data_IF_940480624741
#
_entry.id   IF_940480624741
#
_cell.length_a   1.000
_cell.length_b   1.000
_cell.length_c   1.000
_cell.angle_alpha   90.00
_cell.angle_beta   90.00
_cell.angle_gamma   90.00
#
_symmetry.space_group_name_H-M   'P 1'
#
loop_
_entity.id
_entity.type
_entity.pdbx_description
1 polymer ?
#
# COMPACT_ATOMS: atom_id res chain seq x y z
N UNK A 1 -10.70 -19.35 -13.27
CA UNK A 1 -11.79 -19.11 -13.00
C UNK A 1 -12.75 -18.20 -13.17
N UNK A 2 -13.88 -18.02 -13.50
CA UNK A 2 -14.81 -16.66 -14.00
C UNK A 2 -14.99 -16.25 -12.27
N UNK A 3 -14.32 -14.93 -12.33
CA UNK A 3 -14.19 -14.24 -11.10
C UNK A 3 -15.07 -12.90 -10.94
N UNK A 4 -16.14 -12.40 -10.02
CA UNK A 4 -16.69 -10.86 -9.65
C UNK A 4 -15.45 -10.25 -9.55
N UNK A 5 -15.62 -9.21 -10.24
CA UNK A 5 -14.70 -7.70 -9.92
C UNK A 5 -15.50 -6.24 -10.11
N UNK A 6 -15.36 -5.65 -9.43
CA UNK A 6 -16.36 -4.42 -8.37
C UNK A 6 -15.21 -3.58 -9.37
N UNK A 7 -15.34 -2.39 -9.71
CA UNK A 7 -14.61 -1.27 -9.88
C UNK A 7 -15.57 -0.33 -9.79
N UNK A 8 -14.66 0.56 -8.43
CA UNK A 8 -15.33 1.87 -7.87
C UNK A 8 -14.69 3.40 -8.36
N UNK A 9 -15.23 3.74 -9.66
CA UNK A 9 -13.97 4.58 -9.90
C UNK A 9 -14.64 6.01 -10.40
N UNK A 10 -14.41 7.30 -10.33
CA UNK A 10 -15.02 8.68 -10.32
C UNK A 10 -14.65 9.10 -12.02
N UNK A 11 -13.59 8.56 -12.44
CA UNK A 11 -13.20 9.17 -13.52
C UNK A 11 -13.83 8.51 -14.84
N UNK A 12 -13.65 7.07 -15.07
CA UNK A 12 -13.83 6.11 -15.88
C UNK A 12 -12.66 5.67 -16.53
N UNK A 13 -11.73 6.46 -16.25
CA UNK A 13 -10.20 5.66 -16.97
C UNK A 13 -9.93 4.80 -16.97
N UNK A 14 -9.67 3.98 -15.38
CA UNK A 14 -9.48 2.80 -15.15
C UNK A 14 -10.52 1.82 -15.24
N UNK A 15 -11.93 2.30 -14.70
CA UNK A 15 -12.80 1.56 -15.11
C UNK A 15 -12.63 0.91 -16.20
N UNK A 16 -13.40 2.05 -17.71
CA UNK A 16 -13.07 1.00 -19.02
C UNK A 16 -12.31 0.19 -19.64
N UNK A 17 -10.71 0.89 -18.69
CA UNK A 17 -9.48 -0.08 -19.73
C UNK A 17 -10.21 -1.50 -19.26
N UNK A 18 -9.70 -1.96 -17.63
CA UNK A 18 -9.92 -3.30 -16.80
C UNK A 18 -11.16 -3.63 -17.24
N UNK A 19 -12.37 -3.17 -17.59
CA UNK A 19 -13.49 -3.64 -18.35
C UNK A 19 -13.46 -4.54 -19.72
N UNK A 20 -12.76 -3.81 -20.14
CA UNK A 20 -12.55 -4.38 -21.70
C UNK A 20 -11.65 -5.54 -21.55
N UNK A 21 -10.67 -5.60 -20.88
CA UNK A 21 -9.55 -6.69 -20.16
C UNK A 21 -9.95 -7.69 -19.68
N UNK A 22 -10.59 -7.67 -18.48
CA UNK A 22 -11.40 -8.52 -17.87
C UNK A 22 -13.06 -9.13 -18.33
N UNK A 23 -13.39 -8.68 -19.18
CA UNK A 23 -14.82 -9.23 -19.96
C UNK A 23 -14.06 -9.98 -20.74
N UNK A 24 -12.88 -9.86 -21.30
CA UNK A 24 -12.76 -10.70 -23.11
C UNK A 24 -11.94 -11.81 -22.54
N UNK A 25 -11.41 -11.41 -21.09
CA UNK A 25 -11.18 -13.05 -20.17
C UNK A 25 -12.15 -13.65 -19.67
N UNK A 26 -13.62 -13.12 -19.77
CA UNK A 26 -14.93 -13.80 -19.13
C UNK A 26 -14.81 -13.70 -17.70
N UNK A 27 -14.14 -12.75 -17.15
CA UNK A 27 -14.21 -12.30 -15.53
C UNK A 27 -15.91 -11.38 -15.95
N UNK A 28 -16.70 -11.48 -14.32
CA UNK A 28 -17.77 -10.36 -14.74
C UNK A 28 -17.51 -9.21 -14.07
N UNK A 29 -18.13 -8.27 -14.75
CA UNK A 29 -16.98 -7.01 -14.46
C UNK A 29 -18.30 -5.83 -13.74
N UNK A 30 -18.49 -5.23 -12.59
CA UNK A 30 -19.57 -4.64 -12.66
C UNK A 30 -18.69 -3.10 -12.08
N UNK A 31 -19.23 -2.01 -12.77
CA UNK A 31 -18.58 -0.66 -12.76
C UNK A 31 -19.84 0.37 -11.90
N UNK A 32 -19.29 0.86 -11.12
CA UNK A 32 -19.75 2.08 -10.10
C UNK A 32 -19.53 3.55 -9.89
N UNK A 33 -20.45 4.50 -10.07
CA UNK A 33 -19.52 5.75 -10.44
C UNK A 33 -20.16 6.52 -9.01
N UNK A 34 -20.70 6.10 -8.07
CA UNK A 34 -21.25 6.68 -6.85
C UNK A 34 -20.24 5.69 -5.61
N UNK A 35 -19.36 6.09 -5.20
CA UNK A 35 -18.26 6.13 -4.01
C UNK A 35 -19.89 5.68 -3.00
N UNK A 36 -20.53 6.60 -2.52
CA UNK A 36 -21.74 6.18 -1.18
C UNK A 36 -22.72 5.43 -1.46
N UNK A 37 -23.04 5.65 -2.40
CA UNK A 37 -23.80 4.12 -3.24
C UNK A 37 -22.71 2.91 -3.35
N UNK A 38 -22.01 2.76 -3.67
CA UNK A 38 -21.20 1.18 -3.84
C UNK A 38 -20.81 0.72 -2.75
N UNK A 39 -20.55 1.67 -1.43
CA UNK A 39 -20.04 1.20 -0.62
C UNK A 39 -20.98 1.18 0.50
N UNK A 40 -22.20 1.75 0.66
CA UNK A 40 -23.18 1.37 1.58
C UNK A 40 -24.24 -0.03 0.63
N UNK A 41 -23.29 -0.23 -0.45
CA UNK A 41 -24.21 -1.41 -0.80
C UNK A 41 -24.01 -3.20 -0.25
N UNK A 42 -25.07 -3.83 0.15
CA UNK A 42 -25.16 -4.98 0.99
C UNK A 42 -24.07 -6.36 0.36
N UNK A 43 -24.19 -6.57 -0.81
CA UNK A 43 -23.59 -7.21 -2.02
C UNK A 43 -21.61 -7.11 -1.91
N UNK A 44 -21.13 -5.86 -1.28
CA UNK A 44 -19.63 -6.08 -1.40
C UNK A 44 -18.74 -7.21 -1.29
N UNK A 45 -19.48 -7.84 -0.34
CA UNK A 45 -19.05 -9.42 0.31
C UNK A 45 -19.16 -10.28 -0.87
N UNK A 46 -20.07 -10.37 -2.22
CA UNK A 46 -19.91 -10.76 -3.20
C UNK A 46 -19.34 -11.48 -4.00
N UNK A 47 -18.57 -10.01 -4.49
CA UNK A 47 -16.85 -9.91 -5.19
C UNK A 47 -15.80 -10.06 -4.64
N UNK A 48 -15.22 -10.88 -5.93
CA UNK A 48 -13.99 -11.84 -5.54
C UNK A 48 -12.64 -10.63 -4.93
N UNK A 49 -12.97 -9.15 -5.84
CA UNK A 49 -11.69 -8.05 -6.11
C UNK A 49 -12.63 -6.89 -6.19
N UNK A 50 -12.17 -6.07 -5.51
CA UNK A 50 -12.89 -4.92 -5.40
C UNK A 50 -11.92 -3.78 -5.65
N UNK A 51 -11.84 -3.04 -6.89
CA UNK A 51 -10.61 -1.73 -6.79
C UNK A 51 -11.78 -0.61 -6.57
N UNK A 52 -11.32 0.97 -6.26
CA UNK A 52 -11.26 1.78 -6.18
C UNK A 52 -10.05 2.97 -6.54
N UNK A 53 -10.38 3.90 -7.17
CA UNK A 53 -9.68 4.97 -8.14
C UNK A 53 -11.02 5.82 -7.91
N UNK A 54 -10.32 6.91 -6.48
CA UNK A 54 -11.01 8.28 -6.33
C UNK A 54 -10.35 9.48 -5.93
N UNK A 55 -10.73 10.72 -6.74
CA UNK A 55 -9.89 11.64 -6.21
C UNK A 55 -10.72 12.98 -5.80
N UNK A 56 -10.14 13.70 -5.02
CA UNK A 56 -11.32 14.54 -4.31
C UNK A 56 -9.88 15.41 -3.49
N UNK A 57 -11.11 16.15 -2.63
CA UNK A 57 -10.38 17.04 -1.32
C UNK A 57 -10.21 16.00 0.08
N UNK A 58 -9.02 16.31 0.80
CA UNK A 58 -9.36 15.27 1.63
C UNK A 58 -10.20 15.05 2.55
N UNK A 59 -11.04 16.22 2.75
CA UNK A 59 -11.96 16.06 3.51
C UNK A 59 -13.65 15.23 3.12
N UNK A 60 -13.42 14.98 1.81
CA UNK A 60 -14.43 13.73 1.34
C UNK A 60 -14.09 12.49 1.12
N UNK A 61 -12.61 12.09 1.34
CA UNK A 61 -12.26 10.63 0.91
C UNK A 61 -11.73 10.44 2.44
N UNK A 62 -12.76 9.97 3.54
CA UNK A 62 -12.53 8.46 4.09
C UNK A 62 -12.93 7.35 3.70
N UNK A 63 -11.91 6.95 4.39
CA UNK A 63 -11.65 5.23 3.90
C UNK A 63 -12.95 4.53 4.69
N UNK A 64 -13.43 3.81 3.51
CA UNK A 64 -14.53 3.10 3.67
C UNK A 64 -14.09 1.57 4.79
N UNK A 65 -14.21 1.51 5.91
CA UNK A 65 -14.38 0.39 6.82
C UNK A 65 -13.10 0.60 7.83
N UNK A 66 -14.18 1.02 9.21
CA UNK A 66 -13.61 0.98 10.23
C UNK A 66 -12.03 0.18 10.65
N UNK A 67 -10.59 0.67 10.13
CA UNK A 67 -9.54 0.78 11.35
C UNK A 67 -8.69 2.02 10.44
N UNK A 68 -9.51 2.75 10.22
CA UNK A 68 -8.52 4.29 10.02
C UNK A 68 -7.36 3.91 11.78
N UNK A 69 -6.95 3.73 11.29
CA UNK A 69 -5.67 4.52 12.26
C UNK A 69 -5.73 6.31 11.96
N UNK A 70 -5.16 6.90 12.76
CA UNK A 70 -5.33 8.37 12.57
C UNK A 70 -4.91 8.77 11.53
N UNK A 71 -5.06 8.57 10.35
CA UNK A 71 -4.71 9.92 9.46
C UNK A 71 -5.00 11.18 10.12
N UNK A 72 -3.31 11.49 9.82
CA UNK A 72 -3.01 12.67 10.14
C UNK A 72 -4.01 13.15 9.09
N UNK A 73 -5.51 13.75 9.72
CA UNK A 73 -6.44 14.99 9.21
C UNK A 73 -5.78 15.96 9.13
N UNK A 74 -5.03 16.20 7.72
CA UNK A 74 -4.54 17.84 7.76
C UNK A 74 -6.01 18.47 7.23
N UNK A 75 -6.17 19.31 8.41
CA UNK A 75 -7.43 20.18 8.51
C UNK A 75 -7.44 21.23 7.03
N UNK A 76 -6.71 20.85 6.47
CA UNK A 76 -6.30 21.60 4.77
C UNK A 76 -7.18 21.59 4.18
N UNK A 77 -8.28 22.12 3.57
CA UNK A 77 -9.43 21.68 2.82
C UNK A 77 -8.79 21.82 1.53
N UNK A 78 -7.66 22.59 1.56
CA UNK A 78 -7.48 22.65 0.16
C UNK A 78 -6.24 21.66 -0.12
N UNK A 79 -6.19 20.32 0.34
CA UNK A 79 -5.17 19.24 0.01
C UNK A 79 -5.71 18.28 -1.14
N UNK A 80 -5.34 18.07 -2.09
CA UNK A 80 -6.03 16.98 -3.15
C UNK A 80 -5.59 15.86 -2.93
N UNK A 81 -6.48 15.06 -2.71
CA UNK A 81 -6.08 13.17 -2.37
C UNK A 81 -6.26 12.43 -4.10
N UNK A 82 -5.35 11.36 -4.20
CA UNK A 82 -5.94 10.40 -5.17
C UNK A 82 -5.90 9.21 -4.14
N UNK A 83 -6.80 8.37 -3.95
CA UNK A 83 -7.28 7.66 -3.21
C UNK A 83 -7.62 6.12 -4.07
N UNK A 84 -6.19 5.27 -4.01
CA UNK A 84 -6.91 4.25 -4.46
C UNK A 84 -6.50 2.65 -3.73
N UNK A 85 -7.66 1.98 -3.62
CA UNK A 85 -7.18 0.92 -3.15
C UNK A 85 -7.89 -0.56 -3.41
N UNK A 86 -7.01 -1.48 -3.56
CA UNK A 86 -7.56 -3.05 -3.91
C UNK A 86 -7.61 -3.99 -3.18
N UNK A 87 -8.56 -4.50 -3.22
CA UNK A 87 -9.21 -5.14 -2.14
C UNK A 87 -9.39 -6.33 -2.45
N UNK A 88 -8.68 -7.90 -2.31
CA UNK A 88 -8.66 -8.85 -2.70
C UNK A 88 -9.31 -10.08 -1.55
N UNK A 89 -9.78 -9.66 -0.89
CA UNK A 89 -10.08 -10.40 0.69
C UNK A 89 -11.19 -11.47 0.08
N UNK A 90 -12.22 -11.08 -0.62
CA UNK A 90 -12.87 -12.72 -1.14
C UNK A 90 -12.38 -13.90 -1.91
N UNK A 91 -11.11 -13.17 -2.34
CA UNK A 91 -10.82 -13.90 -3.70
C UNK A 91 -9.70 -15.37 -2.94
N UNK A 92 -9.97 -15.56 -1.35
CA UNK A 92 -9.93 -16.76 -0.89
C UNK A 92 -10.59 -18.23 -0.21
N UNK A 93 -11.78 -17.34 -0.19
CA UNK A 93 -13.30 -18.01 -0.41
C UNK A 93 -13.44 -19.45 -1.10
N UNK A 94 -13.01 -19.71 -2.48
CA UNK A 94 -12.82 -21.22 -3.04
C UNK A 94 -11.43 -21.12 -3.04
N UNK A 95 -10.58 -22.36 -4.15
CA UNK A 95 -9.62 -22.56 -4.17
C UNK A 95 -8.63 -21.60 -4.52
N UNK A 96 -7.90 -20.74 -3.31
CA UNK A 96 -7.03 -19.49 -3.90
C UNK A 96 -5.84 -20.30 -5.02
N UNK A 97 -6.05 -19.71 -6.11
CA UNK A 97 -5.39 -19.40 -7.04
C UNK A 97 -3.84 -18.27 -6.98
N UNK A 98 -2.57 -18.36 -6.81
CA UNK A 98 -1.84 -17.44 -6.11
C UNK A 98 -1.40 -16.51 -7.92
N UNK A 99 -1.56 -17.75 -8.99
CA UNK A 99 -0.96 -17.47 -10.05
C UNK A 99 -2.21 -16.39 -10.87
N UNK A 100 -3.58 -16.82 -10.25
CA UNK A 100 -4.86 -16.23 -11.17
C UNK A 100 -4.70 -14.56 -10.19
N UNK A 101 -4.60 -14.70 -8.65
CA UNK A 101 -4.68 -12.97 -8.06
C UNK A 101 -3.02 -12.27 -8.77
N UNK A 102 -1.79 -13.13 -9.11
CA UNK A 102 -1.36 -12.15 -9.54
C UNK A 102 -1.24 -11.70 -10.77
N UNK A 103 -1.55 -12.13 -11.19
CA UNK A 103 -1.88 -11.94 -12.95
C UNK A 103 -2.77 -10.94 -12.98
N UNK A 104 -4.14 -10.77 -12.46
CA UNK A 104 -5.14 -9.82 -12.07
C UNK A 104 -4.59 -8.89 -11.47
N UNK A 105 -3.90 -8.62 -10.02
CA UNK A 105 -3.37 -7.37 -9.54
C UNK A 105 -2.10 -7.13 -10.53
N UNK A 106 -1.49 -7.44 -11.37
CA UNK A 106 -0.61 -7.26 -12.06
C UNK A 106 -0.48 -6.25 -13.07
N UNK A 107 -2.01 -6.92 -14.22
CA UNK A 107 -2.96 -6.23 -14.61
C UNK A 107 -3.39 -4.92 -14.22
N UNK A 108 -3.92 -4.94 -13.38
CA UNK A 108 -4.25 -4.05 -12.86
C UNK A 108 -3.45 -2.73 -12.64
N UNK A 109 -2.61 -3.30 -12.08
CA UNK A 109 -1.36 -1.86 -11.63
C UNK A 109 -1.02 -1.75 -12.63
N UNK A 110 -0.32 -2.41 -13.68
CA UNK A 110 0.70 -2.10 -14.78
C UNK A 110 -0.64 -0.97 -15.77
N UNK A 111 -2.08 -1.13 -15.93
CA UNK A 111 -3.09 -0.35 -16.62
C UNK A 111 -2.97 0.96 -15.88
N UNK A 112 -3.37 1.19 -14.24
CA UNK A 112 -3.10 1.87 -13.68
C UNK A 112 -1.84 3.13 -13.72
N UNK A 113 -0.35 2.63 -13.88
CA UNK A 113 0.72 3.16 -14.15
C UNK A 113 0.63 3.49 -15.13
N UNK A 114 -0.20 3.17 -16.72
CA UNK A 114 0.16 3.30 -17.79
C UNK A 114 -0.48 4.38 -18.39
N UNK A 115 -2.10 4.72 -18.13
CA UNK A 115 -2.89 5.15 -18.27
C UNK A 115 -3.46 6.29 -17.62
N UNK A 116 -3.91 5.98 -16.00
CA UNK A 116 -4.37 6.71 -14.78
C UNK A 116 -3.27 7.28 -14.33
N UNK A 117 -1.69 6.95 -14.09
CA UNK A 117 -0.67 7.71 -12.92
C UNK A 117 0.20 8.55 -13.98
N UNK A 118 -0.61 8.86 -15.11
CA UNK A 118 0.44 9.53 -16.06
C UNK A 118 0.44 11.15 -15.75
N UNK A 119 -0.42 11.80 -15.56
CA UNK A 119 -0.77 13.03 -15.31
C UNK A 119 0.30 13.54 -14.47
N UNK A 120 0.54 15.04 -14.51
CA UNK A 120 1.28 16.17 -13.65
C UNK A 120 0.91 16.17 -12.79
N UNK A 121 2.36 15.64 -11.74
CA UNK A 121 1.77 15.70 -10.20
C UNK A 121 1.44 17.29 -9.49
N UNK A 122 0.41 18.06 -9.39
CA UNK A 122 0.42 19.35 -8.23
C UNK A 122 1.38 19.30 -7.18
N UNK A 123 1.65 20.42 -6.95
CA UNK A 123 2.68 20.68 -5.55
C UNK A 123 2.10 20.21 -4.15
N UNK A 124 0.48 20.53 -4.19
CA UNK A 124 -0.47 20.28 -3.22
C UNK A 124 -0.95 18.53 -3.14
N UNK A 125 -0.32 17.21 -3.98
CA UNK A 125 -1.02 16.21 -4.14
C UNK A 125 -0.15 15.30 -2.98
N UNK A 126 -1.15 14.24 -2.57
CA UNK A 126 -1.10 13.32 -1.63
C UNK A 126 -2.05 12.15 -2.39
N UNK A 127 -0.91 10.63 -2.41
CA UNK A 127 -1.79 9.52 -3.06
C UNK A 127 -1.78 8.83 -1.64
N UNK A 128 -2.99 8.43 -1.27
CA UNK A 128 -3.68 7.39 -0.37
C UNK A 128 -3.57 6.01 -1.04
N UNK A 129 -2.61 4.95 -1.06
CA UNK A 129 -2.69 3.81 -1.77
C UNK A 129 -2.67 2.53 -0.47
N UNK A 130 -3.97 1.67 -1.08
CA UNK A 130 -4.33 0.54 0.20
C UNK A 130 -4.30 -0.49 -0.77
N UNK A 131 -4.03 -1.53 -0.32
CA UNK A 131 -3.85 -3.07 -0.48
C UNK A 131 -4.43 -3.99 0.69
N UNK A 132 -5.20 -4.72 0.53
CA UNK A 132 -5.88 -5.72 1.34
C UNK A 132 -5.93 -6.86 0.59
N UNK A 133 -4.23 -8.21 0.58
CA UNK A 133 -3.88 -9.17 -0.11
C UNK A 133 -4.44 -10.59 1.01
N UNK A 134 -4.29 -11.19 0.45
CA UNK A 134 -3.94 -12.67 1.02
C UNK A 134 -2.23 -12.80 1.05
N UNK A 135 -1.92 -13.70 2.19
CA UNK A 135 -0.93 -13.55 2.25
C UNK A 135 0.34 -14.61 0.88
N UNK A 136 0.86 -13.56 0.46
CA UNK A 136 1.59 -14.51 -0.69
C UNK A 136 2.87 -13.28 -0.74
N UNK A 137 4.06 -14.30 -0.99
CA UNK A 137 5.38 -13.06 -1.04
C UNK A 137 4.83 -12.41 -3.01
N UNK A 138 4.89 -13.36 -3.95
CA UNK A 138 4.74 -13.14 -5.29
C UNK A 138 4.03 -11.74 -5.41
N UNK A 139 2.91 -11.37 -4.51
CA UNK A 139 1.97 -10.33 -4.55
C UNK A 139 2.83 -9.32 -4.17
N UNK A 140 3.54 -9.72 -3.11
CA UNK A 140 4.05 -8.29 -2.04
C UNK A 140 5.21 -7.44 -3.32
N UNK A 141 6.15 -8.43 -4.11
CA UNK A 141 6.90 -7.93 -5.09
C UNK A 141 6.32 -7.17 -6.29
N UNK A 142 4.82 -7.27 -6.59
CA UNK A 142 4.21 -6.54 -7.54
C UNK A 142 3.60 -5.11 -6.83
N UNK A 143 3.29 -5.35 -5.17
CA UNK A 143 2.94 -4.12 -4.95
C UNK A 143 4.41 -3.29 -4.29
N UNK A 144 5.19 -3.66 -4.17
CA UNK A 144 6.41 -3.05 -3.94
C UNK A 144 7.01 -2.42 -5.05
N UNK A 145 6.84 -3.11 -6.46
CA UNK A 145 7.54 -2.42 -7.38
C UNK A 145 6.42 -1.30 -7.76
N UNK A 146 5.44 -1.24 -7.72
CA UNK A 146 3.89 -0.26 -7.79
C UNK A 146 4.60 0.89 -6.85
N UNK A 147 4.93 0.84 -5.72
CA UNK A 147 4.91 1.80 -4.37
C UNK A 147 6.28 2.81 -5.17
N UNK A 148 7.00 1.82 -5.66
CA UNK A 148 8.45 2.66 -5.49
C UNK A 148 8.39 3.62 -6.67
N UNK A 149 7.64 3.20 -7.80
CA UNK A 149 7.33 3.95 -8.76
C UNK A 149 6.30 4.67 -8.74
N UNK A 150 5.58 5.06 -7.39
CA UNK A 150 4.66 5.96 -6.97
C UNK A 150 5.79 7.13 -6.49
N UNK A 151 6.30 6.66 -5.20
CA UNK A 151 7.32 7.25 -4.62
C UNK A 151 8.47 8.10 -5.09
N UNK A 152 8.84 7.32 -6.46
CA UNK A 152 9.81 7.76 -7.29
C UNK A 152 9.17 9.38 -8.07
N UNK A 153 8.19 8.83 -8.71
CA UNK A 153 7.39 9.97 -9.70
C UNK A 153 6.83 11.31 -8.96
N UNK A 154 6.37 11.16 -7.16
CA UNK A 154 6.45 12.16 -6.56
C UNK A 154 7.50 12.83 -6.48
N UNK A 155 8.78 12.50 -6.18
CA UNK A 155 10.20 12.35 -6.01
C UNK A 155 10.76 12.60 -4.96
N UNK A 156 9.88 11.84 -4.02
CA UNK A 156 10.31 11.59 -2.23
C UNK A 156 11.96 11.04 -2.43
N UNK A 157 12.08 10.17 -3.27
CA UNK A 157 13.57 9.40 -3.12
C UNK A 157 13.95 9.66 -4.25
N UNK A 158 15.11 9.69 -4.95
CA UNK A 158 16.20 9.70 -5.80
C UNK A 158 16.49 7.91 -6.33
N UNK A 159 15.91 6.79 -7.31
CA UNK A 159 16.04 5.79 -7.14
C UNK A 159 17.22 5.29 -7.19
N UNK A 160 18.15 5.85 -7.55
CA UNK A 160 19.44 5.44 -7.65
C UNK A 160 20.26 5.67 -6.96
N UNK A 161 19.79 6.20 -5.56
CA UNK A 161 20.47 6.44 -3.86
C UNK A 161 19.86 5.54 -3.12
N UNK A 162 18.69 5.83 -3.09
CA UNK A 162 17.56 4.88 -2.09
C UNK A 162 17.38 3.36 -2.04
N UNK A 163 18.16 3.14 -0.88
CA UNK A 163 17.69 1.99 -0.31
C UNK A 163 15.82 1.11 -0.11
N UNK A 164 15.11 2.49 -0.02
CA UNK A 164 13.95 1.73 0.07
C UNK A 164 13.16 0.67 -0.23
N UNK A 165 14.33 0.12 -1.60
CA UNK A 165 13.61 -1.32 -1.69
C UNK A 165 13.66 -1.96 -0.79
N UNK A 166 14.91 -2.16 -0.55
CA UNK A 166 15.00 -3.39 1.10
C UNK A 166 14.15 -3.01 2.14
N UNK A 167 13.90 -1.92 2.71
CA UNK A 167 13.54 -1.66 3.39
C UNK A 167 11.77 -2.13 3.54
N UNK A 168 11.28 -2.06 2.48
CA UNK A 168 9.89 -2.50 2.24
C UNK A 168 9.59 -4.12 1.77
N UNK A 169 10.78 -4.49 1.31
CA UNK A 169 10.98 -6.36 0.63
C UNK A 169 11.44 -6.84 2.09
N UNK A 170 12.20 -6.21 3.34
CA UNK A 170 11.94 -6.93 4.33
C UNK A 170 10.76 -6.85 5.23
N UNK A 171 10.12 -5.51 4.96
CA UNK A 171 9.30 -5.43 5.84
C UNK A 171 7.78 -6.37 5.82
N UNK A 172 7.58 -6.23 4.23
CA UNK A 172 6.60 -7.70 3.78
C UNK A 172 6.95 -9.30 3.85
N UNK A 173 8.49 -9.25 3.98
CA UNK A 173 9.19 -10.30 3.74
C UNK A 173 8.70 -10.66 6.01
N UNK A 174 8.70 -9.97 6.57
CA UNK A 174 8.55 -9.88 7.97
C UNK A 174 6.36 -10.04 7.97
N UNK A 175 5.70 -9.45 7.65
CA UNK A 175 4.53 -9.64 7.52
C UNK A 175 4.33 -11.12 6.95
N UNK A 176 4.43 -11.29 6.08
CA UNK A 176 4.38 -13.09 5.03
C UNK A 176 4.84 -14.15 5.92
N UNK A 177 6.08 -14.14 6.10
CA UNK A 177 6.89 -14.62 6.88
C UNK A 177 7.01 -15.37 8.68
N UNK A 178 6.68 -14.20 8.87
CA UNK A 178 6.96 -14.19 10.47
C UNK A 178 5.29 -13.78 11.55
N UNK A 179 4.50 -12.87 10.89
CA UNK A 179 3.84 -12.54 11.25
C UNK A 179 2.25 -13.40 10.87
N UNK A 180 1.93 -13.30 9.29
CA UNK A 180 1.41 -14.90 9.19
C UNK A 180 1.15 -16.34 8.62
N UNK A 181 2.95 -16.27 8.96
CA UNK A 181 3.62 -17.94 8.53
C UNK A 181 2.84 -18.18 7.44
N UNK A 182 3.36 -17.81 6.14
CA UNK A 182 2.21 -18.15 4.60
C UNK A 182 1.36 -18.25 5.09
N UNK A 183 0.18 -18.33 5.91
CA UNK A 183 -1.15 -18.38 5.38
C UNK A 183 -1.93 -17.86 4.78
N UNK A 184 -2.24 -18.28 3.71
CA UNK A 184 -3.45 -17.56 2.41
C UNK A 184 -4.39 -17.36 3.03
N UNK A 185 -4.68 -17.83 3.94
CA UNK A 185 -6.47 -17.40 4.65
C UNK A 185 -6.45 -16.37 5.09
N UNK A 186 -4.75 -16.07 5.97
CA UNK A 186 -4.77 -14.31 6.53
C UNK A 186 -4.51 -13.25 5.43
N UNK A 187 -4.96 -12.11 5.57
CA UNK A 187 -4.50 -10.94 4.94
C UNK A 187 -3.67 -10.22 5.31
N UNK A 188 -2.41 -9.70 4.21
CA UNK A 188 -1.65 -8.25 4.34
C UNK A 188 -2.51 -7.07 4.07
N UNK A 189 -2.35 -6.05 4.89
CA UNK A 189 -2.91 -4.70 4.65
C UNK A 189 -1.66 -4.31 4.27
N UNK A 190 -1.57 -3.37 3.59
CA UNK A 190 -0.35 -2.17 2.52
C UNK A 190 -1.26 -0.71 2.58
N UNK A 191 -0.64 0.08 3.71
CA UNK A 191 -1.05 1.13 2.98
C UNK A 191 0.00 2.43 2.89
N UNK A 192 0.37 3.04 1.93
CA UNK A 192 0.95 4.19 1.80
C UNK A 192 0.06 5.48 1.53
N UNK A 193 0.81 6.44 2.27
CA UNK A 193 0.67 7.94 1.90
C UNK A 193 2.05 8.55 1.55
N UNK A 194 1.72 8.91 0.23
CA UNK A 194 2.81 9.33 -0.45
C UNK A 194 2.44 11.24 -1.01
N UNK A 195 3.51 12.10 -0.49
CA UNK A 195 3.61 13.20 -0.14
C UNK A 195 4.91 13.67 -1.48
N UNK A 196 5.17 14.79 -1.99
CA UNK A 196 6.18 15.54 -1.84
C UNK A 196 7.47 15.24 -1.07
N UNK A 197 6.95 15.82 0.70
CA UNK A 197 7.92 15.77 1.33
C UNK A 197 8.34 14.43 1.98
N UNK A 198 7.31 13.43 2.00
CA UNK A 198 7.45 12.28 2.76
C UNK A 198 6.42 11.17 2.59
N UNK A 199 6.88 9.72 2.20
CA UNK A 199 6.69 8.88 2.14
C UNK A 199 6.13 7.81 3.48
N UNK A 200 4.87 7.67 3.74
CA UNK A 200 4.35 7.09 4.88
C UNK A 200 4.00 5.59 4.43
N UNK A 201 4.47 4.63 4.84
CA UNK A 201 4.37 2.89 4.84
C UNK A 201 3.57 2.20 5.96
N UNK A 202 2.59 1.79 6.18
CA UNK A 202 1.44 0.86 7.37
C UNK A 202 1.96 -0.24 6.69
N UNK A 203 2.53 -1.46 6.97
CA UNK A 203 2.23 -2.94 6.79
C UNK A 203 1.57 -3.68 7.91
N UNK A 204 0.36 -4.46 7.49
CA UNK A 204 -0.26 -4.97 9.06
C UNK A 204 -0.50 -6.77 8.96
N UNK A 205 -0.06 -7.10 9.67
CA UNK A 205 -0.74 -9.03 9.34
C UNK A 205 -1.78 -9.15 10.37
N UNK A 206 -2.17 -10.06 10.14
CA UNK A 206 -3.15 -11.10 11.08
C UNK A 206 -2.18 -11.88 11.94
N UNK A 207 -0.82 -12.01 12.18
CA UNK A 207 -0.64 -12.94 12.92
C UNK A 207 -0.43 -12.40 14.65
N UNK A 208 -0.27 -13.14 15.37
CA UNK A 208 -0.22 -13.04 16.71
C UNK A 208 0.54 -11.73 16.97
N UNK A 209 1.35 -10.95 16.35
CA UNK A 209 1.98 -10.56 16.57
C UNK A 209 3.53 -10.65 17.79
N UNK A 210 4.69 -9.63 18.44
CA UNK A 210 5.21 -9.71 19.05
C UNK A 210 5.77 -9.08 20.37
N UNK A 211 6.21 -9.31 20.93
CA UNK A 211 6.76 -8.03 22.17
C UNK A 211 8.02 -7.18 21.65
N UNK A 212 7.69 -5.99 21.13
CA UNK A 212 8.31 -5.13 20.63
C UNK A 212 9.13 -4.98 21.59
N UNK A 213 9.40 -4.55 22.96
CA UNK A 213 10.31 -4.56 23.55
C UNK A 213 11.52 -5.60 23.45
N UNK A 214 11.38 -6.45 23.41
CA UNK A 214 12.49 -7.78 22.98
C UNK A 214 13.13 -7.36 21.68
N UNK A 215 12.82 -6.59 20.68
CA UNK A 215 13.63 -6.00 19.80
C UNK A 215 14.80 -5.72 20.78
N UNK A 216 16.13 -6.45 20.25
CA UNK A 216 17.88 -5.93 20.45
C UNK A 216 17.40 -4.27 20.10
N UNK A 217 18.52 -3.25 20.56
CA UNK A 217 18.35 -1.98 19.98
C UNK A 217 19.25 -1.97 18.55
N UNK A 218 18.64 -1.82 17.25
CA UNK A 218 18.97 -2.28 15.57
C UNK A 218 20.51 -1.20 15.90
N UNK A 219 20.35 0.10 16.41
CA UNK A 219 21.83 0.76 16.27
C UNK A 219 23.22 0.46 17.37
N UNK A 220 22.83 -0.98 18.60
CA UNK A 220 23.65 -1.25 18.95
C UNK A 220 25.01 -1.92 18.07
N UNK A 221 25.99 -1.79 18.66
CA UNK A 221 26.91 -2.63 17.69
C UNK A 221 27.42 -3.70 18.23
N UNK A 222 26.68 -4.19 19.18
CA UNK A 222 26.35 -5.62 19.69
C UNK A 222 25.34 -6.56 18.71
N UNK A 223 25.26 -5.93 18.57
CA UNK A 223 23.60 -6.33 17.53
C UNK A 223 24.15 -6.57 15.83
N UNK A 224 24.77 -5.57 15.43
CA UNK A 224 25.33 -5.62 14.00
C UNK A 224 25.75 -7.17 13.65
N UNK A 225 26.44 -7.74 14.52
CA UNK A 225 26.99 -9.09 13.93
C UNK A 225 26.20 -10.18 14.29
N UNK A 226 25.08 -10.09 14.82
CA UNK A 226 23.77 -11.31 14.96
C UNK A 226 23.15 -11.68 13.42
N UNK A 227 23.48 -13.11 13.44
CA UNK A 227 22.71 -13.43 12.02
C UNK A 227 20.76 -13.30 11.91
N UNK A 228 20.61 -13.20 12.89
CA UNK A 228 19.44 -12.73 13.26
C UNK A 228 18.62 -11.97 13.38
N UNK A 229 17.54 -11.03 12.63
CA UNK A 229 17.33 -9.75 12.81
C UNK A 229 18.00 -8.92 11.99
N UNK A 230 18.50 -9.01 11.02
CA UNK A 230 19.38 -7.94 10.30
C UNK A 230 18.25 -7.34 9.11
N UNK A 231 16.98 -7.82 9.06
CA UNK A 231 15.61 -6.84 7.93
C UNK A 231 15.16 -6.23 8.54
N UNK A 232 15.37 -6.14 10.12
CA UNK A 232 14.26 -4.93 11.51
C UNK A 232 16.09 -4.09 11.28
N UNK A 233 17.00 -4.53 11.36
CA UNK A 233 18.29 -3.25 11.51
C UNK A 233 18.31 -2.40 9.67
N UNK A 234 17.80 -2.97 8.62
CA UNK A 234 17.70 -2.71 7.18
C UNK A 234 16.66 -1.80 7.19
N UNK A 235 15.75 -2.05 8.12
CA UNK A 235 14.40 -1.08 8.03
C UNK A 235 14.79 0.09 8.92
N UNK A 236 15.56 -0.19 10.10
CA UNK A 236 16.25 1.21 10.96
C UNK A 236 17.14 2.17 10.12
N UNK A 237 17.76 1.90 9.29
CA UNK A 237 19.26 2.56 9.07
C UNK A 237 18.46 3.03 7.55
N UNK A 238 17.35 2.72 6.94
CA UNK A 238 16.67 2.94 5.79
C UNK A 238 15.94 4.06 5.69
N UNK A 239 14.75 3.97 6.81
CA UNK A 239 13.93 4.93 7.49
C UNK A 239 14.07 5.75 8.24
N UNK A 240 13.69 6.98 8.46
CA UNK A 240 13.70 8.02 9.33
C UNK A 240 12.72 8.45 10.15
N UNK A 241 11.72 7.50 10.34
CA UNK A 241 10.90 6.73 11.19
C UNK A 241 10.75 5.24 10.85
N UNK A 242 10.42 4.30 12.48
CA UNK A 242 10.14 3.28 12.40
C UNK A 242 9.53 3.02 13.65
N UNK A 243 7.83 2.52 13.65
CA UNK A 243 7.40 2.42 14.68
C UNK A 243 6.38 1.19 15.07
N UNK A 244 6.44 0.22 15.64
CA UNK A 244 5.79 -0.83 15.82
C UNK A 244 3.78 -0.51 16.76
N UNK A 245 3.13 -1.02 16.46
CA UNK A 245 1.99 -0.69 17.42
C UNK A 245 2.36 -1.97 18.83
N UNK A 246 1.42 -1.85 20.13
CA UNK A 246 1.40 -2.51 21.22
C UNK A 246 1.75 -3.90 20.72
N UNK A 247 0.69 -4.70 19.87
CA UNK A 247 0.82 -6.02 19.67
C UNK A 247 1.76 -6.65 18.45
N UNK A 248 3.10 -5.50 18.25
CA UNK A 248 3.50 -6.39 17.30
C UNK A 248 3.14 -6.60 15.71
N UNK A 249 1.82 -6.48 15.41
CA UNK A 249 1.68 -6.83 14.20
C UNK A 249 1.60 -5.61 12.86
N UNK A 250 1.56 -4.52 13.70
CA UNK A 250 1.72 -3.04 12.40
C UNK A 250 3.11 -2.83 12.72
N UNK A 251 3.56 -1.98 11.35
CA UNK A 251 5.02 -1.25 11.28
C UNK A 251 4.84 -0.47 10.78
N UNK A 252 5.10 0.63 10.97
CA UNK A 252 4.72 2.03 10.11
C UNK A 252 6.41 2.74 10.28
N UNK A 253 6.67 3.41 9.23
CA UNK A 253 7.71 3.54 8.56
C UNK A 253 7.55 4.70 7.64
N UNK A 254 8.56 5.96 8.04
CA UNK A 254 8.61 6.96 7.54
C UNK A 254 9.89 6.99 6.64
N UNK A 255 9.58 7.71 5.34
CA UNK A 255 10.94 8.42 3.97
C UNK A 255 10.79 9.40 3.98
N UNK A 256 11.59 10.29 4.57
CA UNK A 256 11.45 11.84 4.11
C UNK A 256 12.57 12.16 2.83
N UNK A 257 11.63 13.76 1.94
CA UNK A 257 12.18 13.59 0.68
C UNK A 257 13.60 14.26 1.45
N UNK A 258 14.74 14.07 0.17
CA UNK A 258 15.57 14.21 0.63
C UNK A 258 16.34 15.51 0.62
N UNK A 259 14.98 16.55 -0.33
CA UNK A 259 15.36 18.25 -0.10
C UNK A 259 15.23 18.46 1.01
N UNK A 260 14.57 18.37 1.98
CA UNK A 260 14.74 18.71 3.32
C UNK A 260 15.64 18.36 4.26
N UNK A 261 16.23 17.73 3.65
CA UNK A 261 17.54 18.01 4.49
C UNK A 261 18.61 18.60 4.03
N UNK A 262 18.55 18.92 3.08
CA UNK A 262 19.54 20.40 2.45
C UNK A 262 18.84 21.79 3.09
N UNK A 263 17.39 21.98 3.53
CA UNK A 263 17.18 23.06 3.80
C UNK A 263 17.18 23.57 5.06
N UNK A 264 17.37 22.38 6.46
CA UNK A 264 17.36 22.49 7.84
C UNK A 264 18.92 22.98 7.61
N UNK A 265 19.98 22.17 7.03
CA UNK A 265 21.08 22.54 7.52
C UNK A 265 21.31 24.09 7.08
N UNK A 266 20.99 24.67 6.10
CA UNK A 266 20.68 25.71 5.96
C UNK A 266 20.55 27.03 6.88
N UNK A 267 19.22 26.56 7.66
CA UNK A 267 18.96 27.49 8.64
C UNK A 267 19.54 27.11 10.25
N UNK A 268 20.68 26.52 10.02
CA UNK A 268 21.09 25.71 11.45
C UNK A 268 22.58 26.68 11.25
N UNK A 269 23.00 27.49 10.19
CA UNK A 269 24.33 28.42 10.19
C UNK A 269 24.03 29.60 10.24
#
# INVERSE_FOLDING_TARGET
MLRKILIIDDHDDLATALDEVFSHVGHEVTIREDRDEALAADDLESFDLVITDLDGPASNISSPGEVCLPCVRSDDETEHVKAFKLCAANFRRDEFDEHELKDLVATILDYKIRFVDTEEVVQSMRESIEFELPTAISLMHIVLEYLLKRVEKLGVINPDQSNLFVALDEAFVNAVKHGNRFDTQKLVRITAEVSRQEARFIIEDEGEGFNVRSIPDPLDPENLFKTSGRGVLFIYNIMDEVMYNERGNRLTMIKRSDDRNETEILEEV
#
